data_IF_772832859150
#
_entry.id   IF_772832859150
#
_cell.length_a   1.000
_cell.length_b   1.000
_cell.length_c   1.000
_cell.angle_alpha   90.00
_cell.angle_beta   90.00
_cell.angle_gamma   90.00
#
_symmetry.space_group_name_H-M   'P 1'
#
loop_
_entity.id
_entity.type
_entity.pdbx_description
1 polymer ?
#
# COMPACT_ATOMS: atom_id res chain seq x y z
N UNK A 1 -17.71 -34.43 -23.63
CA UNK A 1 -16.31 -33.89 -23.03
C UNK A 1 -16.43 -32.72 -22.56
N UNK A 2 -16.03 -32.78 -21.27
CA UNK A 2 -15.91 -31.81 -20.18
C UNK A 2 -14.59 -31.48 -20.15
N UNK A 3 -14.22 -30.43 -20.35
CA UNK A 3 -13.02 -29.83 -19.93
C UNK A 3 -13.09 -29.44 -18.84
N UNK A 4 -12.83 -29.72 -17.73
CA UNK A 4 -11.99 -29.44 -16.70
C UNK A 4 -11.02 -28.36 -16.81
N UNK A 5 -11.31 -27.27 -17.18
CA UNK A 5 -10.46 -25.99 -16.85
C UNK A 5 -9.97 -26.19 -15.70
N UNK A 6 -8.36 -26.71 -15.34
CA UNK A 6 -7.55 -26.23 -14.20
C UNK A 6 -7.23 -24.96 -13.96
N UNK A 7 -7.79 -24.22 -13.01
CA UNK A 7 -7.80 -23.12 -13.14
C UNK A 7 -6.22 -22.85 -11.80
N UNK A 8 -4.68 -23.08 -12.50
CA UNK A 8 -4.05 -23.21 -11.79
C UNK A 8 -4.09 -22.00 -10.86
N UNK A 9 -4.26 -22.15 -9.39
CA UNK A 9 -3.83 -20.91 -8.30
C UNK A 9 -3.02 -20.47 -8.23
N UNK A 10 -2.05 -19.41 -9.74
CA UNK A 10 -0.56 -18.90 -9.41
C UNK A 10 -0.80 -17.98 -8.11
N UNK A 11 -1.21 -18.47 -6.82
CA UNK A 11 -1.06 -17.28 -6.14
C UNK A 11 0.33 -16.41 -5.86
N UNK A 12 0.68 -15.38 -5.63
CA UNK A 12 1.77 -14.61 -5.81
C UNK A 12 2.28 -15.49 -4.54
N UNK A 13 3.75 -15.05 -4.43
CA UNK A 13 4.65 -15.87 -3.14
C UNK A 13 4.99 -14.76 -2.59
N UNK A 14 5.13 -15.39 -0.88
CA UNK A 14 5.24 -14.59 0.12
C UNK A 14 6.71 -14.29 0.21
N UNK A 15 7.09 -12.86 0.33
CA UNK A 15 8.83 -12.77 0.83
C UNK A 15 8.05 -11.26 2.25
N UNK A 16 8.33 -12.50 3.17
CA UNK A 16 8.13 -11.86 4.77
C UNK A 16 9.32 -10.38 4.36
N UNK A 17 8.27 -9.11 5.07
CA UNK A 17 9.31 -7.94 4.58
C UNK A 17 8.73 -6.81 5.76
N UNK A 18 9.26 -5.98 6.43
CA UNK A 18 8.72 -5.35 7.31
C UNK A 18 8.90 -3.65 6.91
N UNK A 19 9.54 -3.93 6.45
CA UNK A 19 9.93 -2.37 5.33
C UNK A 19 11.33 -2.03 6.58
N UNK A 20 12.21 -2.95 7.20
CA UNK A 20 12.94 -2.52 8.34
C UNK A 20 12.41 -1.46 9.66
N UNK A 21 11.09 -1.85 9.84
CA UNK A 21 10.08 -1.90 11.00
C UNK A 21 11.17 -2.52 12.41
N UNK A 22 11.62 -3.64 12.42
CA UNK A 22 12.45 -3.82 13.40
C UNK A 22 13.66 -3.43 13.39
N UNK A 23 14.20 -3.31 12.30
CA UNK A 23 15.25 -2.62 12.67
C UNK A 23 15.45 -1.18 13.20
N UNK A 24 13.89 -0.23 12.93
CA UNK A 24 14.03 1.14 13.15
C UNK A 24 13.63 0.93 14.90
N UNK A 25 13.69 0.09 15.37
CA UNK A 25 13.15 -0.33 17.07
C UNK A 25 11.52 -0.53 17.48
N UNK A 26 10.85 -0.33 16.48
CA UNK A 26 9.51 -0.43 17.00
C UNK A 26 9.10 -2.36 16.47
N UNK A 27 8.32 -1.90 17.53
CA UNK A 27 8.09 -3.55 18.44
C UNK A 27 6.31 -3.62 17.86
N UNK A 28 5.89 -4.92 18.03
CA UNK A 28 4.59 -5.42 18.33
C UNK A 28 4.01 -5.24 17.05
N UNK A 29 2.46 -5.28 16.57
CA UNK A 29 1.49 -4.89 15.42
C UNK A 29 1.07 -3.72 15.24
N UNK A 30 1.02 -2.70 14.31
CA UNK A 30 0.62 -1.77 14.25
C UNK A 30 -0.45 -1.51 12.48
N UNK A 31 -1.03 -0.62 12.27
CA UNK A 31 -1.74 -0.05 11.13
C UNK A 31 -0.80 0.91 10.27
N UNK A 32 0.45 0.06 10.37
CA UNK A 32 1.14 0.36 9.58
C UNK A 32 2.36 0.51 8.50
N UNK A 33 0.79 -0.13 7.61
CA UNK A 33 1.26 -0.98 6.37
C UNK A 33 1.59 0.45 5.09
N UNK A 34 1.43 1.52 5.24
CA UNK A 34 1.99 2.55 4.54
C UNK A 34 3.36 2.97 4.43
N UNK A 35 4.33 2.99 6.02
CA UNK A 35 4.83 3.21 6.19
C UNK A 35 5.90 1.87 5.90
N UNK A 36 5.68 1.23 5.87
CA UNK A 36 6.40 -0.07 5.48
C UNK A 36 6.75 -0.75 4.21
N UNK A 37 5.66 -0.55 3.36
CA UNK A 37 5.14 -0.41 1.73
C UNK A 37 6.08 0.53 1.14
N UNK A 38 5.71 1.52 1.64
CA UNK A 38 7.06 2.50 1.08
C UNK A 38 8.16 2.49 0.80
N UNK A 39 8.95 2.24 2.25
CA UNK A 39 10.48 2.11 2.45
C UNK A 39 11.09 0.96 1.92
N UNK A 40 9.83 0.19 1.55
CA UNK A 40 10.31 -1.11 0.74
C UNK A 40 10.72 -0.94 -0.77
N UNK A 41 9.32 0.19 -0.85
CA UNK A 41 9.31 0.53 -2.45
C UNK A 41 10.63 1.57 -2.90
N UNK A 42 10.30 2.64 -1.72
CA UNK A 42 11.22 3.88 -2.04
C UNK A 42 13.18 3.51 -1.99
N UNK A 43 12.83 2.57 -0.98
CA UNK A 43 14.66 1.91 -0.73
C UNK A 43 14.81 2.62 0.80
N UNK A 44 13.85 3.77 0.90
CA UNK A 44 14.01 4.81 2.57
C UNK A 44 13.99 3.84 3.58
N UNK A 45 14.85 4.41 4.60
CA UNK A 45 14.39 3.81 5.96
C UNK A 45 13.31 4.02 6.55
N UNK A 46 12.78 2.67 7.15
CA UNK A 46 10.87 3.13 7.51
C UNK A 46 10.75 4.09 8.79
N UNK A 47 12.39 4.84 9.53
CA UNK A 47 12.43 5.80 10.45
C UNK A 47 11.85 7.50 9.39
N UNK A 48 12.42 7.40 8.36
CA UNK A 48 12.78 8.52 7.40
C UNK A 48 11.09 8.73 7.01
N UNK A 49 10.94 7.29 6.22
CA UNK A 49 9.03 7.39 5.77
C UNK A 49 8.22 7.76 6.95
N UNK A 50 8.36 6.91 8.38
CA UNK A 50 7.55 7.44 9.28
C UNK A 50 7.54 9.24 9.87
N UNK A 51 8.89 9.63 10.02
CA UNK A 51 8.84 10.97 10.01
C UNK A 51 8.43 12.01 8.90
N UNK A 52 8.56 11.74 7.56
CA UNK A 52 8.23 12.28 6.85
C UNK A 52 6.61 12.41 6.67
N UNK A 53 5.57 11.10 6.85
CA UNK A 53 4.25 10.73 7.14
C UNK A 53 3.92 11.65 8.48
N UNK A 54 4.28 11.73 9.05
CA UNK A 54 3.87 11.64 10.71
C UNK A 54 4.01 13.81 10.15
N UNK A 55 4.88 14.16 9.29
CA UNK A 55 4.87 16.10 9.11
C UNK A 55 3.92 16.26 8.20
N UNK A 56 3.99 15.50 7.28
CA UNK A 56 2.76 15.99 6.05
C UNK A 56 1.43 15.61 6.69
N UNK A 57 1.42 14.40 7.84
CA UNK A 57 0.02 14.17 8.57
C UNK A 57 -0.36 15.81 8.99
N UNK A 58 0.69 15.92 9.72
CA UNK A 58 0.52 17.68 11.09
C UNK A 58 0.27 18.92 10.04
N UNK A 59 1.08 18.73 8.73
CA UNK A 59 0.95 19.79 7.86
C UNK A 59 -0.42 19.74 7.42
N UNK A 60 -1.27 18.59 6.82
CA UNK A 60 -2.61 19.02 6.80
C UNK A 60 -3.72 18.98 7.19
N UNK A 61 -3.57 18.47 8.89
CA UNK A 61 -4.30 19.08 9.53
C UNK A 61 -4.15 20.47 9.95
N UNK A 62 -3.38 21.29 10.10
CA UNK A 62 -2.85 22.11 10.48
C UNK A 62 -3.39 23.61 9.39
N UNK A 63 -3.11 23.55 8.10
CA UNK A 63 -3.20 24.17 6.87
C UNK A 63 -4.68 24.21 6.08
N UNK A 64 -4.51 22.37 5.78
CA UNK A 64 -6.47 22.32 4.99
C UNK A 64 -7.46 22.67 5.95
N UNK A 65 -8.16 23.23 4.89
CA UNK A 65 -9.57 23.87 5.35
C UNK A 65 -11.32 22.98 5.20
N UNK A 66 -10.52 21.51 4.79
CA UNK A 66 -11.25 20.53 4.83
C UNK A 66 -12.07 19.97 5.86
N UNK A 67 -13.51 19.64 5.54
CA UNK A 67 -14.23 18.46 6.89
C UNK A 67 -13.40 17.67 7.50
N UNK A 68 -11.97 17.20 6.31
CA UNK A 68 -11.73 15.84 6.80
C UNK A 68 -10.51 16.44 7.59
N UNK A 69 -9.85 17.13 7.37
CA UNK A 69 -8.48 17.68 8.14
C UNK A 69 -9.07 18.46 9.26
N UNK A 70 -10.12 18.60 9.96
CA UNK A 70 -11.23 19.04 10.79
C UNK A 70 -11.15 17.67 11.91
N UNK A 71 -11.40 16.92 10.90
CA UNK A 71 -12.15 15.71 11.80
C UNK A 71 -10.87 15.22 12.36
N UNK A 72 -9.12 15.12 11.30
CA UNK A 72 -8.38 14.63 11.82
C UNK A 72 -7.58 15.42 12.77
N UNK A 73 -8.08 16.36 12.67
CA UNK A 73 -7.56 17.34 14.03
C UNK A 73 -7.92 16.97 15.45
N UNK A 74 -8.92 16.36 15.98
CA UNK A 74 -9.29 15.40 16.89
C UNK A 74 -8.80 14.13 17.04
N UNK A 75 -8.07 13.51 16.13
CA UNK A 75 -7.53 12.19 16.44
C UNK A 75 -5.86 12.33 16.25
N UNK A 76 -5.62 11.74 17.17
CA UNK A 76 -4.27 11.66 18.22
C UNK A 76 -3.51 9.79 16.85
N UNK A 77 -3.78 10.21 16.18
CA UNK A 77 -3.65 9.22 14.85
C UNK A 77 -1.77 9.91 14.56
N UNK A 78 -1.00 8.72 14.40
CA UNK A 78 0.32 8.43 13.98
C UNK A 78 0.72 7.36 12.69
N UNK A 79 1.36 7.57 12.27
CA UNK A 79 1.57 6.85 10.77
C UNK A 79 1.34 5.36 11.33
N UNK A 80 2.21 5.03 12.15
CA UNK A 80 1.75 3.63 12.68
C UNK A 80 -0.03 3.04 12.93
N UNK A 81 -0.97 4.13 12.85
CA UNK A 81 -2.46 4.35 13.63
C UNK A 81 -3.36 4.05 11.51
N UNK A 82 -2.28 4.36 10.49
CA UNK A 82 -2.69 4.88 9.47
C UNK A 82 -2.49 5.84 8.97
N UNK A 83 -2.40 6.11 7.51
CA UNK A 83 -2.07 7.18 6.58
C UNK A 83 -3.47 7.41 6.18
N UNK A 84 -3.84 8.85 6.19
CA UNK A 84 -5.26 9.11 4.99
C UNK A 84 -4.47 9.18 3.88
N UNK A 85 -5.28 8.84 2.65
CA UNK A 85 -4.88 8.58 1.51
C UNK A 85 -4.72 9.79 0.52
N UNK A 86 -5.19 10.67 1.22
CA UNK A 86 -4.86 12.43 0.68
C UNK A 86 -3.07 12.32 0.83
N UNK A 87 -2.83 12.67 2.07
CA UNK A 87 -1.50 12.50 2.71
C UNK A 87 -1.10 11.47 1.91
N UNK A 88 -0.98 10.25 1.33
CA UNK A 88 -0.47 9.33 0.79
C UNK A 88 -0.14 9.61 -0.05
N UNK A 89 -0.89 9.96 -1.30
CA UNK A 89 -1.17 10.16 -2.61
C UNK A 89 -0.15 11.44 -2.86
N UNK A 90 0.03 12.85 -1.81
CA UNK A 90 0.75 13.58 -2.09
C UNK A 90 2.23 13.29 -1.56
N UNK A 91 2.46 12.82 -0.73
CA UNK A 91 3.80 12.10 -0.78
C UNK A 91 4.81 11.08 -1.68
N UNK A 92 3.77 9.69 -2.09
CA UNK A 92 4.22 9.65 -3.05
C UNK A 92 4.41 10.02 -4.67
N UNK A 93 3.62 11.19 -5.07
CA UNK A 93 3.99 12.01 -5.82
C UNK A 93 5.04 12.67 -5.81
N UNK A 94 5.72 13.50 -4.66
CA UNK A 94 7.03 13.88 -4.41
C UNK A 94 8.09 12.66 -4.08
N UNK A 95 7.72 11.27 -4.22
CA UNK A 95 8.46 10.30 -4.22
C UNK A 95 8.74 10.15 -6.07
N UNK A 96 7.93 10.72 -6.82
CA UNK A 96 8.36 10.13 -7.88
C UNK A 96 7.41 9.06 -8.67
N UNK A 97 6.53 8.44 -7.80
CA UNK A 97 5.15 7.59 -7.76
C UNK A 97 4.19 7.78 -8.74
N UNK A 98 3.44 7.60 -9.79
CA UNK A 98 2.55 7.68 -10.59
C UNK A 98 1.34 6.78 -10.31
N UNK A 99 0.15 6.88 -10.10
CA UNK A 99 -0.97 5.96 -9.77
C UNK A 99 -1.65 5.22 -11.00
N UNK A 100 -1.66 4.50 -11.50
CA UNK A 100 -2.97 3.30 -12.19
C UNK A 100 -4.17 3.29 -11.37
N UNK A 101 -5.21 3.53 -11.38
CA UNK A 101 -6.43 3.05 -11.07
C UNK A 101 -7.00 1.45 -11.59
N UNK A 102 -7.04 0.65 -11.03
CA UNK A 102 -7.65 -0.77 -11.77
C UNK A 102 -9.09 -0.38 -11.12
N UNK A 103 -9.60 -0.34 -10.55
CA UNK A 103 -11.43 0.11 -10.09
C UNK A 103 -11.87 1.47 -10.10
N UNK A 104 -13.03 1.20 -10.59
CA UNK A 104 -14.15 2.44 -10.64
C UNK A 104 -15.08 2.42 -9.95
N UNK A 105 -16.13 3.13 -9.23
CA UNK A 105 -17.29 3.21 -9.43
C UNK A 105 -18.18 2.85 -10.47
N UNK A 106 -18.89 1.57 -9.52
CA UNK A 106 -20.23 0.85 -10.34
C UNK A 106 -19.75 0.02 -11.36
N UNK A 107 -18.44 -0.32 -11.28
CA UNK A 107 -17.84 -1.48 -12.42
C UNK A 107 -17.85 -2.70 -11.36
N UNK A 108 -17.11 -2.71 -10.23
CA UNK A 108 -16.93 -3.72 -9.64
C UNK A 108 -15.49 -3.76 -9.46
N UNK A 109 -15.10 -5.58 -8.98
CA UNK A 109 -13.55 -5.46 -8.87
C UNK A 109 -13.25 -5.93 -10.21
N UNK A 110 -12.53 -5.51 -10.70
CA UNK A 110 -11.46 -5.65 -12.32
C UNK A 110 -10.01 -6.81 -12.02
N UNK A 111 -9.61 -6.43 -10.97
CA UNK A 111 -7.88 -6.55 -10.76
C UNK A 111 -8.37 -7.40 -9.56
N UNK A 112 -7.22 -8.40 -9.61
CA UNK A 112 -7.18 -9.28 -8.33
C UNK A 112 -5.72 -9.11 -7.71
N UNK A 113 -5.40 -9.22 -6.80
CA UNK A 113 -4.33 -9.16 -6.20
C UNK A 113 -3.82 -11.48 -6.49
N UNK A 114 -3.22 -10.89 -7.79
CA UNK A 114 -3.03 -12.51 -8.73
C UNK A 114 -1.44 -12.18 -9.42
N UNK A 115 -0.60 -12.90 -9.50
CA UNK A 115 0.50 -12.80 -10.31
C UNK A 115 -0.03 -12.58 -11.85
N UNK A 116 -1.07 -13.06 -12.33
CA UNK A 116 -1.60 -13.06 -13.84
C UNK A 116 -2.41 -11.71 -13.94
N UNK A 117 -2.85 -11.21 -13.37
CA UNK A 117 -3.83 -9.70 -13.04
C UNK A 117 -2.76 -8.54 -13.05
N UNK A 118 -1.41 -8.46 -12.52
CA UNK A 118 -0.67 -7.42 -12.14
C UNK A 118 0.41 -7.61 -13.29
N UNK A 119 0.87 -6.36 -13.46
CA UNK A 119 2.15 -6.09 -14.23
C UNK A 119 3.55 -6.39 -13.57
N UNK A 120 4.31 -6.85 -14.23
CA UNK A 120 5.93 -6.84 -14.05
C UNK A 120 6.18 -5.63 -12.99
N UNK A 121 7.56 -6.03 -12.43
CA UNK A 121 8.12 -4.95 -11.55
C UNK A 121 7.54 -4.14 -10.39
N UNK A 122 7.96 -3.55 -10.00
CA UNK A 122 7.43 -2.98 -8.46
C UNK A 122 6.68 -2.25 -8.37
N UNK A 123 5.64 -2.76 -7.67
CA UNK A 123 4.46 -2.11 -7.60
C UNK A 123 4.02 -1.66 -5.77
N UNK A 124 3.43 -0.84 -6.21
CA UNK A 124 2.81 -0.49 -4.18
C UNK A 124 1.32 -0.16 -4.76
N UNK A 125 0.73 -1.58 -4.29
CA UNK A 125 -0.68 -2.07 -4.69
C UNK A 125 -1.69 -1.64 -3.33
N UNK A 126 -2.73 -0.97 -3.57
CA UNK A 126 -3.74 -0.47 -2.86
C UNK A 126 -4.89 -1.46 -3.25
N UNK A 127 -5.24 -1.88 -1.84
CA UNK A 127 -6.57 -3.08 -1.67
C UNK A 127 -7.15 -1.60 -0.65
N UNK A 128 -8.48 -2.89 -0.23
CA UNK A 128 -8.99 -2.07 1.15
C UNK A 128 -8.40 -2.49 2.68
N UNK A 129 -8.65 -1.45 2.76
CA UNK A 129 -7.61 -0.98 4.23
C UNK A 129 -6.47 -1.52 4.16
N UNK A 130 -5.35 -1.69 3.19
CA UNK A 130 -4.36 -2.42 3.08
C UNK A 130 -3.37 -1.94 2.27
N UNK A 131 -2.11 -1.61 2.03
CA UNK A 131 -1.41 -1.21 1.26
C UNK A 131 -0.22 -2.37 1.12
N UNK A 132 0.47 -2.95 0.24
CA UNK A 132 1.53 -4.00 0.22
C UNK A 132 2.34 -3.80 -1.16
N UNK A 133 3.57 -4.51 -1.01
CA UNK A 133 4.18 -4.73 -2.13
C UNK A 133 4.55 -6.11 -2.91
N UNK A 134 4.41 -5.75 -4.34
CA UNK A 134 4.51 -6.60 -5.14
C UNK A 134 5.48 -6.66 -6.04
N UNK A 135 6.71 -7.31 -5.86
CA UNK A 135 7.83 -7.30 -7.03
C UNK A 135 7.99 -8.55 -8.11
N UNK A 136 7.76 -8.33 -9.17
CA UNK A 136 7.88 -9.14 -9.64
C UNK A 136 6.99 -10.75 -9.94
N UNK A 137 5.48 -10.43 -9.10
CA UNK A 137 4.90 -11.82 -8.86
C UNK A 137 5.30 -12.24 -7.01
N UNK A 138 5.88 -11.41 -6.56
CA UNK A 138 6.26 -11.81 -4.95
C UNK A 138 5.75 -10.40 -4.12
N UNK A 139 4.68 -10.63 -3.41
CA UNK A 139 4.37 -9.93 -1.86
C UNK A 139 5.65 -10.00 -1.02
N UNK A 140 5.74 -8.50 -1.02
CA UNK A 140 7.11 -8.05 0.32
C UNK A 140 5.52 -7.40 1.02
N UNK A 141 5.66 -8.27 2.60
CA UNK A 141 4.87 -7.84 3.53
C UNK A 141 5.19 -8.81 4.68
N UNK A 142 4.65 -8.68 5.34
CA UNK A 142 4.42 -8.76 7.37
C UNK A 142 4.06 -10.33 6.96
N UNK A 143 2.84 -10.54 6.19
CA UNK A 143 2.04 -11.91 5.86
C UNK A 143 1.01 -11.54 4.22
N UNK A 144 1.22 -12.62 3.73
CA UNK A 144 -0.10 -12.97 2.38
C UNK A 144 -1.41 -12.36 2.74
N UNK A 145 -1.38 -11.29 2.37
CA UNK A 145 -2.66 -10.46 1.94
C UNK A 145 -3.25 -10.37 0.94
N UNK A 146 -3.25 -11.63 -0.07
CA UNK A 146 -3.97 -11.89 -1.30
C UNK A 146 -5.06 -12.81 -1.01
N UNK A 147 -5.79 -13.29 0.15
CA UNK A 147 -6.72 -13.98 0.13
C UNK A 147 -6.77 -14.82 -0.79
N UNK A 148 -5.65 -15.34 -1.34
CA UNK A 148 -5.74 -16.74 -2.00
C UNK A 148 -5.61 -16.23 -2.74
N UNK A 149 -5.33 -15.05 -3.41
CA UNK A 149 -5.96 -14.23 -5.36
C UNK A 149 -6.82 -13.70 -5.44
N UNK A 150 -7.76 -13.33 -4.22
CA UNK A 150 -9.66 -13.51 -4.34
C UNK A 150 -9.41 -11.59 -4.07
N UNK A 151 -8.61 -10.90 -3.21
CA UNK A 151 -8.01 -9.63 -2.98
C UNK A 151 -8.34 -8.74 -4.32
N UNK A 152 -9.52 -7.73 -3.66
CA UNK A 152 -9.45 -6.61 -4.65
C UNK A 152 -8.84 -5.94 -5.07
N UNK A 153 -8.25 -5.55 -6.11
CA UNK A 153 -7.16 -4.56 -6.83
C UNK A 153 -7.69 -3.18 -6.87
N UNK A 154 -7.14 -1.65 -5.91
CA UNK A 154 -8.01 -0.91 -6.67
C UNK A 154 -7.25 0.05 -7.16
N UNK A 155 -6.06 0.26 -7.64
CA UNK A 155 -4.76 0.30 -8.26
C UNK A 155 -3.38 0.04 -7.95
N UNK A 156 -2.54 0.86 -8.39
CA UNK A 156 -1.19 0.48 -7.76
C UNK A 156 -0.27 1.85 -8.14
N UNK A 157 0.79 1.95 -7.78
CA UNK A 157 1.66 2.98 -7.59
C UNK A 157 3.24 2.53 -8.46
N UNK A 158 3.53 3.20 -9.45
CA UNK A 158 5.13 2.07 -10.11
C UNK A 158 5.70 3.73 -10.11
N UNK A 159 6.96 3.85 -9.31
CA UNK A 159 8.07 5.01 -9.97
C UNK A 159 7.93 5.48 -11.40
N UNK A 160 8.14 6.35 -11.49
CA UNK A 160 8.19 7.20 -12.72
C UNK A 160 9.40 7.11 -13.34
N UNK A 161 10.11 6.63 -14.70
CA UNK A 161 11.47 6.56 -15.04
C UNK A 161 11.93 8.16 -15.17
#
# INVERSE_FOLDING_TARGET
MFFKRFFSRSNLKLKVDDGGRAAAGYKGQAGDCVVRSIAIVSGLSYQKVYDDLFKANEEFRNTSRTKLAKSLKQRNDSPRSGTHRVVLKKYLAQLNFQWTPTMFVGQGCKVHLKKEELPTGTLLVSCSKHITVVKDGIIHDTHDCSRNGTRCVYGYWTKAN
#
